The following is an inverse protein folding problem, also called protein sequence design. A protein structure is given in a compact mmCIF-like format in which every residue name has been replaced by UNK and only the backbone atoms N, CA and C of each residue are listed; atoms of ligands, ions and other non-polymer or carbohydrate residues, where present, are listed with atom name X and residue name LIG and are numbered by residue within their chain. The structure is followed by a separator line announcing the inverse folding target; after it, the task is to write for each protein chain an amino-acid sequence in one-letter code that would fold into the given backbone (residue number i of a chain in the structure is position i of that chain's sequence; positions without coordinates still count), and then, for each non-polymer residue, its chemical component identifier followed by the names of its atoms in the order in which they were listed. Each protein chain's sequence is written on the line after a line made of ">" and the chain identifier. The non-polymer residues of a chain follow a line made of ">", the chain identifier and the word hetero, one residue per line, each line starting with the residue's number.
data_IF_316792093527
#
_entry.id   IF_316792093527
#
_cell.length_a   1.000
_cell.length_b   1.000
_cell.length_c   1.000
_cell.angle_alpha   90.00
_cell.angle_beta   90.00
_cell.angle_gamma   90.00
#
_symmetry.space_group_name_H-M   'P 1'
#
loop_
_entity.id
_entity.type
_entity.pdbx_description
1 polymer ?
#
# COMPACT_ATOMS: atom_id res chain seq x y z
N UNK A 1 -6.00 -5.02 7.75
CA UNK A 1 -6.11 -4.45 8.80
C UNK A 1 -5.98 -2.65 8.36
N UNK A 2 -6.85 -2.14 9.50
CA UNK A 2 -7.08 -0.59 9.22
C UNK A 2 -5.80 -0.27 10.26
N UNK A 3 -5.17 0.89 9.49
CA UNK A 3 -4.55 1.71 10.59
C UNK A 3 -4.94 2.93 10.29
N UNK A 4 -4.84 3.77 11.49
CA UNK A 4 -4.75 5.37 11.68
C UNK A 4 -3.75 6.41 11.61
N UNK A 5 -3.18 7.17 11.08
CA UNK A 5 -1.74 7.86 10.51
C UNK A 5 -1.85 9.00 11.55
N UNK A 6 -0.63 9.23 12.03
CA UNK A 6 -0.51 10.55 12.63
C UNK A 6 -1.53 11.61 12.38
N UNK A 7 -1.74 11.53 11.08
CA UNK A 7 -2.61 12.87 10.75
C UNK A 7 -4.47 12.31 11.35
N UNK A 8 -4.48 11.18 11.99
CA UNK A 8 -5.96 11.05 12.49
C UNK A 8 -6.54 10.13 10.95
N UNK A 9 -5.97 10.50 10.27
CA UNK A 9 -6.49 9.65 8.70
C UNK A 9 -6.41 8.12 8.73
N UNK A 10 -8.07 7.18 8.64
CA UNK A 10 -8.38 6.04 8.64
C UNK A 10 -7.17 5.36 7.30
N UNK A 11 -6.30 5.02 6.95
CA UNK A 11 -6.20 3.89 5.71
C UNK A 11 -6.32 2.23 5.60
N UNK A 12 -6.65 2.39 4.43
CA UNK A 12 -6.79 0.17 4.52
C UNK A 12 -6.72 -0.06 3.15
N UNK A 13 -5.45 -0.39 2.59
CA UNK A 13 -4.93 -1.14 1.99
C UNK A 13 -6.01 -2.11 1.42
N UNK A 14 -6.18 -2.17 -0.06
CA UNK A 14 -7.26 -3.18 -0.36
C UNK A 14 -7.04 -4.79 -0.41
N UNK A 15 -5.58 -4.88 -0.56
CA UNK A 15 -4.74 -6.33 -0.09
C UNK A 15 -3.44 -6.12 0.53
N UNK A 16 -3.56 -6.85 1.62
CA UNK A 16 -2.22 -7.09 2.49
C UNK A 16 -1.91 -8.89 2.44
N UNK A 17 -1.10 -9.35 1.85
CA UNK A 17 -1.08 -10.55 1.75
C UNK A 17 0.20 -11.36 2.56
N UNK A 18 0.61 -12.40 3.05
CA UNK A 18 1.41 -12.50 4.29
C UNK A 18 2.04 -14.04 3.92
N UNK A 19 3.43 -14.12 3.62
CA UNK A 19 4.31 -15.00 3.71
C UNK A 19 5.23 -15.14 4.61
N UNK A 20 5.22 -15.66 5.96
CA UNK A 20 6.26 -16.13 6.88
C UNK A 20 6.05 -14.50 6.94
N UNK A 21 7.87 -14.15 7.05
CA UNK A 21 8.57 -12.86 7.33
C UNK A 21 7.85 -11.56 6.45
N UNK A 22 7.63 -12.28 4.85
CA UNK A 22 7.23 -10.76 4.05
C UNK A 22 5.79 -10.82 3.96
N UNK A 23 5.46 -9.51 3.26
CA UNK A 23 4.35 -8.53 3.31
C UNK A 23 4.32 -8.14 2.52
N UNK A 24 3.35 -8.29 0.94
CA UNK A 24 3.22 -7.42 0.17
C UNK A 24 1.73 -6.98 0.11
N UNK A 25 1.91 -5.80 0.08
CA UNK A 25 0.57 -4.78 -0.18
C UNK A 25 0.10 -4.48 -1.46
N UNK A 26 -1.42 -4.26 -2.05
CA UNK A 26 -1.59 -3.78 -3.08
C UNK A 26 -3.21 -3.10 -2.49
N UNK A 27 -3.24 -2.22 -3.21
CA UNK A 27 -4.03 -1.02 -3.32
C UNK A 27 -4.78 -0.71 -4.68
N UNK A 28 -5.52 -0.72 -4.75
CA UNK A 28 -6.59 -0.98 -6.21
C UNK A 28 -6.98 0.50 -6.39
N UNK A 29 -6.74 1.39 -7.72
CA UNK A 29 -7.29 2.45 -8.32
C UNK A 29 -7.99 1.91 -9.43
N UNK A 30 -9.11 2.59 -9.52
CA UNK A 30 -9.97 2.63 -10.90
C UNK A 30 -9.73 3.58 -12.01
N UNK A 31 -9.18 4.69 -11.61
CA UNK A 31 -8.65 6.18 -12.27
C UNK A 31 -7.11 5.91 -13.11
N UNK A 32 -7.16 6.90 -13.89
CA UNK A 32 -5.67 6.61 -15.05
C UNK A 32 -4.67 7.63 -14.40
N UNK A 33 -4.96 8.27 -13.37
CA UNK A 33 -4.21 9.51 -12.66
C UNK A 33 -3.42 8.74 -11.47
N UNK A 34 -2.01 8.85 -12.16
CA UNK A 34 -1.24 8.70 -11.03
C UNK A 34 -0.94 9.23 -10.31
N UNK A 35 -1.82 9.74 -9.05
CA UNK A 35 -1.45 10.93 -7.62
C UNK A 35 0.08 10.43 -6.77
N UNK A 36 0.29 11.59 -6.56
CA UNK A 36 1.75 11.25 -5.52
C UNK A 36 1.05 10.56 -4.02
N UNK A 37 -0.05 11.62 -3.63
CA UNK A 37 -1.04 10.91 -3.04
C UNK A 37 -0.63 9.38 -2.25
N UNK A 38 -1.08 8.30 -3.38
CA UNK A 38 -1.56 7.38 -3.33
C UNK A 38 -0.63 6.36 -3.04
N UNK A 39 0.87 6.54 -3.66
CA UNK A 39 2.59 6.60 -3.17
C UNK A 39 2.33 6.29 -1.72
N UNK A 40 2.40 7.62 -1.18
CA UNK A 40 2.69 8.18 -0.05
C UNK A 40 2.02 7.18 0.83
N UNK A 41 0.34 7.36 0.65
CA UNK A 41 -0.29 5.96 1.70
C UNK A 41 0.29 4.80 1.68
N UNK A 42 0.78 4.20 0.11
CA UNK A 42 1.19 2.54 0.51
C UNK A 42 2.38 2.54 1.14
N UNK A 43 3.50 3.73 0.91
CA UNK A 43 4.63 3.78 1.62
C UNK A 43 4.29 3.91 2.96
N UNK A 44 3.61 4.71 3.73
CA UNK A 44 3.23 4.85 5.35
C UNK A 44 2.85 3.76 5.87
N UNK A 45 2.12 2.84 5.58
CA UNK A 45 1.43 1.61 5.60
C UNK A 45 2.84 0.74 5.71
N UNK A 46 3.59 0.74 4.73
CA UNK A 46 4.29 -0.44 4.67
C UNK A 46 5.82 -0.03 5.13
N UNK A 47 5.77 1.45 5.80
CA UNK A 47 6.45 1.67 6.56
C UNK A 47 6.61 1.26 8.15
N UNK A 48 4.72 1.33 8.70
CA UNK A 48 4.51 0.68 9.97
C UNK A 48 4.48 -0.61 9.82
N UNK A 49 4.31 -1.23 8.90
CA UNK A 49 4.39 -2.70 9.41
C UNK A 49 6.38 -3.34 8.90
N UNK A 50 7.00 -2.22 8.44
CA UNK A 50 8.80 -2.62 8.44
C UNK A 50 8.79 -2.16 9.68
N UNK A 51 8.27 -1.80 10.46
CA UNK A 51 8.44 -0.96 11.95
C UNK A 51 8.60 -2.10 12.88
N UNK A 52 7.17 -3.19 12.46
CA UNK A 52 6.84 -4.53 13.29
C UNK A 52 8.01 -5.67 13.16
N UNK A 53 9.04 -5.27 11.87
CA UNK A 53 9.97 -6.22 12.03
C UNK A 53 9.97 -6.96 10.46
N UNK A 54 8.97 -6.76 9.38
CA UNK A 54 8.23 -7.54 8.54
C UNK A 54 9.24 -6.93 7.13
N UNK A 55 9.79 -7.81 6.42
CA UNK A 55 10.01 -7.37 4.81
C UNK A 55 8.79 -6.88 4.32
N UNK A 56 8.44 -5.52 3.47
CA UNK A 56 7.57 -5.68 3.42
C UNK A 56 7.53 -5.09 1.61
N UNK A 57 6.87 -5.24 0.66
CA UNK A 57 6.72 -4.82 -0.87
C UNK A 57 5.25 -3.86 -0.89
N UNK A 58 5.20 -2.64 -1.53
CA UNK A 58 4.44 -1.93 -1.48
C UNK A 58 3.48 -1.61 -3.10
N UNK A 59 2.52 -2.27 -3.70
CA UNK A 59 1.93 -1.92 -4.53
C UNK A 59 0.61 -1.04 -5.25
N UNK A 60 0.52 -0.58 -5.90
CA UNK A 60 -0.84 0.54 -6.98
C UNK A 60 -1.06 -0.69 -8.19
N UNK A 61 -2.16 -0.97 -8.07
CA UNK A 61 -3.27 -1.55 -9.04
C UNK A 61 -3.56 -0.51 -10.21
N UNK A 62 -3.81 -0.49 -11.29
CA UNK A 62 -4.70 0.85 -12.24
C UNK A 62 -5.35 -0.48 -13.09
N UNK A 63 -6.43 -0.57 -12.34
CA UNK A 63 -7.05 -1.51 -13.38
C UNK A 63 -7.70 -1.17 -14.69
N UNK A 64 -8.13 0.28 -14.66
CA UNK A 64 -8.04 0.65 -15.76
C UNK A 64 -7.08 0.45 -16.96
N UNK A 65 -5.89 0.84 -16.48
CA UNK A 65 -5.02 0.35 -17.39
C UNK A 65 -4.05 -0.54 -17.70
N UNK A 66 -4.45 -1.30 -16.83
CA UNK A 66 -3.81 -2.70 -16.11
C UNK A 66 -2.78 -2.70 -15.81
N UNK A 67 -2.15 -1.21 -15.48
CA UNK A 67 -0.97 -0.67 -15.07
C UNK A 67 -0.55 -1.66 -13.50
N UNK A 68 0.71 -1.88 -13.03
CA UNK A 68 0.99 -2.54 -12.22
C UNK A 68 2.20 -2.04 -11.63
N UNK A 69 2.14 -0.71 -10.45
CA UNK A 69 3.40 0.50 -10.23
C UNK A 69 3.59 -0.25 -8.71
N UNK A 70 4.90 -1.03 -8.65
CA UNK A 70 5.57 -0.80 -7.53
C UNK A 70 6.00 0.53 -6.88
N UNK A 71 5.86 1.00 -5.46
CA UNK A 71 5.73 1.90 -4.38
C UNK A 71 7.02 2.02 -4.27
N UNK A 72 7.10 0.75 -2.98
CA UNK A 72 8.06 0.28 -2.22
C UNK A 72 8.66 -1.10 -2.28
#
# INVERSE_FOLDING_TARGET
>A
AEIITPQGQLYRPDRVMMNGHDVVVVDYKFGTQHEPRYNQQVQRYAELIRSMGFAVSGYIWYAQTNDLEQVC
#
